data_IF_376455326033
#
_entry.id   IF_376455326033
#
_cell.length_a   1.000
_cell.length_b   1.000
_cell.length_c   1.000
_cell.angle_alpha   90.00
_cell.angle_beta   90.00
_cell.angle_gamma   90.00
#
_symmetry.space_group_name_H-M   'P 1'
#
loop_
_entity.id
_entity.type
_entity.pdbx_description
1 polymer ?
#
# COMPACT_ATOMS: atom_id res chain seq x y z
N UNK A 1 24.34 42.47 15.39
CA UNK A 1 24.79 43.78 15.03
C UNK A 1 26.13 44.18 15.07
N UNK A 2 26.87 42.96 16.59
CA UNK A 2 28.40 43.70 16.34
C UNK A 2 29.52 43.35 15.39
N UNK A 3 29.10 41.91 14.98
CA UNK A 3 29.80 41.34 13.65
C UNK A 3 29.55 42.18 12.22
N UNK A 4 28.43 43.11 12.10
CA UNK A 4 28.40 43.55 10.63
C UNK A 4 28.27 45.05 10.95
N UNK A 5 28.88 45.48 12.30
CA UNK A 5 29.70 46.44 12.62
C UNK A 5 30.79 46.74 11.81
N UNK A 6 31.74 45.42 12.82
CA UNK A 6 33.06 44.91 12.03
C UNK A 6 33.44 44.89 10.50
N UNK A 7 32.47 44.30 9.87
CA UNK A 7 32.24 44.03 8.63
C UNK A 7 32.11 44.88 7.70
N UNK A 8 31.26 46.39 8.32
CA UNK A 8 31.26 47.63 7.65
C UNK A 8 32.89 48.28 7.71
N UNK A 9 33.01 48.49 9.25
CA UNK A 9 34.70 49.13 9.34
C UNK A 9 35.71 48.41 8.58
N UNK A 10 35.59 46.94 8.15
CA UNK A 10 36.81 45.98 7.10
C UNK A 10 36.72 46.90 6.07
N UNK A 11 35.88 47.28 5.75
CA UNK A 11 35.04 46.97 3.95
C UNK A 11 35.28 48.49 3.81
N UNK A 12 34.71 49.77 5.16
CA UNK A 12 35.28 51.08 5.06
C UNK A 12 36.70 51.29 5.00
N UNK A 13 37.79 50.26 5.51
CA UNK A 13 39.05 50.59 5.88
C UNK A 13 40.07 50.26 3.98
N UNK A 14 39.30 48.97 3.45
CA UNK A 14 39.34 48.61 2.22
C UNK A 14 38.87 49.75 0.92
N UNK A 15 37.95 50.33 0.96
CA UNK A 15 37.67 51.31 0.48
C UNK A 15 37.66 52.76 0.71
N UNK A 16 38.50 53.44 1.74
CA UNK A 16 39.48 54.31 2.15
C UNK A 16 40.62 53.98 1.64
N UNK A 17 41.07 53.00 2.02
CA UNK A 17 42.61 52.14 0.73
C UNK A 17 42.10 52.73 -0.91
N UNK A 18 41.09 52.46 -1.09
CA UNK A 18 41.13 52.63 -2.81
C UNK A 18 40.53 54.23 -3.19
N UNK A 19 40.63 54.64 -2.30
CA UNK A 19 39.97 56.21 -2.11
C UNK A 19 41.81 57.49 -1.76
N UNK A 20 42.27 56.67 -0.99
CA UNK A 20 43.52 57.21 -0.23
C UNK A 20 45.00 57.00 -0.88
N UNK A 21 44.65 56.74 -2.06
CA UNK A 21 45.75 56.65 -3.07
C UNK A 21 45.78 58.08 -4.11
N UNK A 22 45.33 59.10 -4.08
CA UNK A 22 45.36 60.55 -4.03
C UNK A 22 46.78 61.20 -3.40
N UNK A 23 47.65 60.36 -2.19
CA UNK A 23 48.87 60.75 -1.98
C UNK A 23 49.85 60.95 -3.99
N UNK A 24 49.65 62.00 -4.16
CA UNK A 24 50.85 62.93 -5.02
C UNK A 24 51.82 62.73 -3.95
N UNK A 25 52.55 61.52 -4.43
CA UNK A 25 54.22 61.70 -4.36
C UNK A 25 54.37 62.10 -4.89
N UNK A 26 54.50 63.67 -5.22
CA UNK A 26 54.95 64.79 -5.42
C UNK A 26 56.50 64.43 -5.00
N UNK A 27 57.45 63.92 -6.21
CA UNK A 27 58.85 63.64 -5.95
C UNK A 27 58.90 64.98 -6.98
N UNK A 28 58.50 66.35 -6.12
CA UNK A 28 58.99 67.43 -6.61
C UNK A 28 60.18 67.92 -5.40
N UNK A 29 60.94 67.15 -5.59
CA UNK A 29 62.13 67.55 -5.14
C UNK A 29 63.49 68.07 -6.15
N UNK A 30 63.04 69.23 -6.76
CA UNK A 30 64.18 69.92 -7.21
C UNK A 30 65.37 69.29 -7.98
N UNK A 31 65.37 68.45 -9.52
CA UNK A 31 66.13 68.48 -10.35
C UNK A 31 67.38 69.56 -10.00
N UNK A 32 66.50 71.17 -10.17
CA UNK A 32 67.52 72.26 -10.22
C UNK A 32 69.14 72.29 -8.58
N UNK A 33 67.96 72.15 -7.51
CA UNK A 33 69.09 71.90 -6.46
C UNK A 33 69.55 70.62 -6.21
N UNK A 34 69.22 69.27 -6.68
CA UNK A 34 70.74 68.24 -7.00
C UNK A 34 71.54 69.20 -7.50
N UNK A 35 71.57 69.74 -8.92
CA UNK A 35 72.21 70.50 -9.62
C UNK A 35 73.07 71.65 -8.74
N UNK A 36 72.84 72.17 -7.87
CA UNK A 36 73.59 73.23 -7.55
C UNK A 36 74.56 72.55 -6.54
N UNK A 37 73.99 71.50 -5.66
CA UNK A 37 74.76 71.33 -4.81
C UNK A 37 76.14 70.23 -4.86
N UNK A 38 76.21 69.44 -6.71
CA UNK A 38 76.96 68.62 -7.38
C UNK A 38 77.68 69.97 -7.68
N UNK A 39 77.77 71.35 -8.04
CA UNK A 39 78.62 72.26 -8.41
C UNK A 39 79.44 72.53 -7.52
N UNK A 40 79.13 72.67 -6.37
CA UNK A 40 79.30 73.08 -5.03
C UNK A 40 80.60 72.19 -4.66
N UNK A 41 80.47 70.95 -4.70
CA UNK A 41 81.19 69.81 -4.33
C UNK A 41 82.75 69.81 -5.66
N UNK A 42 82.19 70.37 -6.69
CA UNK A 42 83.05 70.10 -7.57
C UNK A 42 84.25 71.39 -7.79
N UNK A 43 84.12 72.29 -6.97
CA UNK A 43 84.94 73.53 -6.58
C UNK A 43 85.30 73.09 -5.29
N UNK A 44 84.92 72.13 -4.77
CA UNK A 44 85.59 71.63 -3.27
C UNK A 44 86.64 70.19 -3.20
N UNK A 45 87.00 70.07 -4.74
CA UNK A 45 87.72 69.13 -4.81
C UNK A 45 87.18 68.06 -5.14
N UNK A 46 86.33 67.10 -4.90
CA UNK A 46 85.86 65.93 -4.32
C UNK A 46 85.31 65.32 -6.20
N UNK A 47 85.54 64.20 -6.18
CA UNK A 47 85.55 63.14 -7.47
C UNK A 47 83.49 63.17 -7.46
N UNK A 48 83.47 62.78 -8.89
CA UNK A 48 81.98 62.96 -9.42
C UNK A 48 81.40 61.86 -8.94
N UNK A 49 82.06 60.68 -8.85
CA UNK A 49 81.43 59.21 -8.35
C UNK A 49 80.08 59.55 -7.44
N UNK A 50 80.63 60.66 -6.07
CA UNK A 50 79.54 61.04 -4.69
C UNK A 50 78.05 61.00 -5.56
N UNK A 51 78.25 61.88 -6.13
CA UNK A 51 76.61 62.39 -6.82
C UNK A 51 75.74 61.28 -8.06
N UNK A 52 76.50 60.32 -8.61
CA UNK A 52 75.82 59.40 -9.44
C UNK A 52 75.97 57.68 -8.87
N UNK A 53 75.69 58.00 -7.05
CA UNK A 53 74.64 56.78 -6.94
C UNK A 53 73.05 56.65 -7.10
N UNK A 54 72.69 55.71 -8.06
CA UNK A 54 71.27 55.65 -8.59
C UNK A 54 71.66 54.44 -7.57
N UNK A 55 69.78 55.10 -6.77
CA UNK A 55 69.35 53.29 -5.79
C UNK A 55 69.27 52.38 -6.90
N UNK A 56 69.84 51.39 -5.89
CA UNK A 56 69.95 50.02 -6.56
C UNK A 56 68.86 49.28 -7.20
N UNK A 57 69.04 49.28 -8.85
CA UNK A 57 67.39 48.73 -9.71
C UNK A 57 67.07 47.05 -9.03
N UNK A 58 67.97 46.61 -8.64
CA UNK A 58 67.64 44.94 -8.27
C UNK A 58 67.24 45.09 -6.46
N UNK A 59 67.39 46.34 -6.13
CA UNK A 59 66.53 46.12 -4.24
C UNK A 59 65.83 47.42 -3.84
N UNK A 60 64.83 47.20 -3.84
CA UNK A 60 63.65 48.58 -3.67
C UNK A 60 63.95 49.08 -2.40
N UNK A 61 63.85 49.99 -2.44
CA UNK A 61 64.04 51.23 -1.49
C UNK A 61 63.07 50.00 -0.28
N UNK A 62 64.31 49.98 0.75
CA UNK A 62 63.77 49.61 2.19
C UNK A 62 62.38 49.81 2.61
N UNK A 63 61.95 51.25 2.42
CA UNK A 63 60.89 51.56 2.86
C UNK A 63 59.53 50.63 1.82
N UNK A 64 59.62 51.08 0.92
CA UNK A 64 58.72 49.95 0.08
C UNK A 64 57.96 48.13 0.35
N UNK A 65 59.12 47.52 0.58
CA UNK A 65 59.26 46.35 1.25
C UNK A 65 58.91 46.46 2.29
N UNK A 66 59.09 47.53 3.49
CA UNK A 66 58.39 47.10 4.84
C UNK A 66 56.63 47.76 4.48
N UNK A 67 56.57 48.37 3.94
CA UNK A 67 55.21 49.01 3.39
C UNK A 67 54.40 47.90 2.75
N UNK A 68 54.94 47.70 1.73
CA UNK A 68 54.11 46.42 0.69
C UNK A 68 54.28 45.09 1.13
N UNK A 69 55.21 45.06 2.18
CA UNK A 69 54.59 43.57 3.09
C UNK A 69 53.74 43.52 4.20
N UNK A 70 53.56 45.03 4.61
CA UNK A 70 52.85 45.24 5.86
C UNK A 70 51.38 45.21 5.14
N UNK A 71 51.03 45.52 3.95
CA UNK A 71 49.51 45.56 3.20
C UNK A 71 49.58 44.21 2.96
N UNK A 72 50.09 43.58 2.43
CA UNK A 72 50.26 42.21 1.91
C UNK A 72 49.83 41.27 3.09
N UNK A 73 50.39 41.65 4.82
CA UNK A 73 50.05 40.78 5.64
C UNK A 73 48.79 40.88 5.96
N UNK A 74 48.39 42.40 5.84
CA UNK A 74 46.91 42.85 6.07
C UNK A 74 45.95 41.92 5.57
N UNK A 75 46.54 41.91 4.08
CA UNK A 75 45.20 41.25 3.43
C UNK A 75 45.32 39.84 3.61
N UNK A 76 46.30 39.37 4.06
CA UNK A 76 46.69 37.84 3.90
C UNK A 76 46.07 37.55 5.32
N UNK A 77 46.06 38.33 6.26
CA UNK A 77 45.19 38.42 8.08
C UNK A 77 44.20 37.93 7.84
N UNK A 78 43.34 39.21 6.53
CA UNK A 78 42.13 39.16 6.79
C UNK A 78 41.57 37.97 5.96
N UNK A 79 42.24 37.27 4.67
CA UNK A 79 41.75 36.28 4.05
C UNK A 79 41.92 34.83 5.18
N UNK A 80 42.94 34.86 5.85
CA UNK A 80 43.00 33.66 6.52
C UNK A 80 42.31 33.74 8.00
N UNK A 81 41.24 34.76 8.10
CA UNK A 81 40.73 34.95 9.32
C UNK A 81 39.20 35.20 8.67
N UNK A 82 38.54 35.72 7.57
CA UNK A 82 37.72 35.38 6.73
C UNK A 82 36.99 34.16 6.00
N UNK A 83 37.93 33.90 5.12
CA UNK A 83 38.06 33.20 3.67
C UNK A 83 37.84 31.74 4.36
N UNK A 84 39.25 31.61 5.20
CA UNK A 84 39.26 30.19 5.92
C UNK A 84 37.97 29.47 6.34
N UNK A 85 37.32 29.99 7.55
CA UNK A 85 36.18 29.62 8.10
C UNK A 85 35.08 29.83 6.93
N UNK A 86 34.80 30.63 6.00
CA UNK A 86 33.60 30.48 5.04
C UNK A 86 33.37 29.40 4.60
N UNK A 87 34.84 28.81 3.77
CA UNK A 87 34.80 27.62 3.20
C UNK A 87 34.85 26.46 3.48
N UNK A 88 35.63 26.37 5.09
CA UNK A 88 34.88 25.38 6.05
C UNK A 88 33.58 24.81 6.41
N UNK A 89 32.56 26.23 6.75
CA UNK A 89 31.36 25.88 7.35
C UNK A 89 30.52 25.30 5.64
N UNK A 90 30.85 25.95 4.95
CA UNK A 90 30.05 25.56 3.47
C UNK A 90 30.54 23.59 3.53
N UNK A 91 31.55 23.72 3.35
CA UNK A 91 31.92 22.07 2.99
C UNK A 91 31.12 21.06 4.32
N UNK A 92 31.56 21.41 5.03
CA UNK A 92 31.29 21.27 6.71
C UNK A 92 29.21 21.12 6.89
N UNK A 93 28.58 21.57 5.69
CA UNK A 93 27.55 21.41 5.75
C UNK A 93 27.13 21.10 4.75
N UNK A 94 28.24 21.03 3.84
CA UNK A 94 27.59 19.95 2.92
C UNK A 94 27.78 18.76 3.01
N UNK A 95 28.93 18.44 3.83
CA UNK A 95 29.33 16.95 3.91
C UNK A 95 27.97 16.18 5.67
N UNK A 96 27.34 17.22 6.39
CA UNK A 96 26.39 17.22 6.92
C UNK A 96 25.20 16.37 5.95
N UNK A 97 24.98 17.16 4.87
CA UNK A 97 23.36 17.33 4.10
C UNK A 97 23.75 15.70 3.48
N UNK A 98 25.04 15.63 3.31
CA UNK A 98 24.77 14.34 2.08
C UNK A 98 25.03 13.40 3.43
N UNK A 99 25.47 13.06 4.41
CA UNK A 99 25.64 12.13 5.99
C UNK A 99 24.02 11.99 5.73
N UNK A 100 23.22 12.78 6.17
CA UNK A 100 21.95 12.89 6.67
C UNK A 100 21.43 12.19 5.00
N UNK A 101 21.77 12.35 4.21
CA UNK A 101 20.83 12.32 3.05
C UNK A 101 21.67 10.44 2.78
N UNK A 102 22.25 10.19 2.97
CA UNK A 102 22.80 8.74 2.75
C UNK A 102 21.42 7.61 3.75
N UNK A 103 21.72 8.53 5.22
CA UNK A 103 21.36 8.21 6.64
C UNK A 103 19.79 7.42 6.38
N UNK A 104 19.23 8.64 5.90
CA UNK A 104 17.90 8.73 5.42
C UNK A 104 17.60 7.91 4.18
N UNK A 105 18.07 7.93 3.44
CA UNK A 105 18.17 6.59 2.25
C UNK A 105 18.24 5.22 2.84
N UNK A 106 19.64 4.75 3.70
CA UNK A 106 19.42 3.84 4.42
C UNK A 106 18.50 3.65 5.21
N UNK A 107 17.66 4.08 5.94
CA UNK A 107 16.31 3.97 6.89
C UNK A 107 15.30 3.53 5.77
N UNK A 108 14.93 4.47 4.90
CA UNK A 108 13.78 4.41 4.05
C UNK A 108 14.08 2.93 3.17
N UNK A 109 15.14 2.29 2.94
CA UNK A 109 15.68 0.98 2.64
C UNK A 109 14.88 -0.16 3.30
N UNK A 110 15.66 0.05 4.54
CA UNK A 110 15.40 -0.63 5.63
C UNK A 110 13.93 -0.33 6.01
N UNK A 111 13.30 0.21 6.17
CA UNK A 111 11.88 0.34 5.79
C UNK A 111 11.13 -0.20 4.84
N UNK A 112 11.63 -0.21 3.69
CA UNK A 112 10.95 -0.93 2.56
C UNK A 112 11.26 -2.10 2.65
N UNK A 113 12.21 -2.71 2.76
CA UNK A 113 12.71 -4.05 3.37
C UNK A 113 11.86 -5.10 4.18
N UNK A 114 11.85 -4.35 5.16
CA UNK A 114 10.66 -4.41 6.19
C UNK A 114 9.87 -4.78 5.92
N UNK A 115 9.09 -3.75 5.14
CA UNK A 115 7.19 -3.39 4.55
C UNK A 115 7.31 -4.77 3.88
N UNK A 116 7.89 -4.77 2.80
CA UNK A 116 8.44 -6.14 1.88
C UNK A 116 8.04 -7.70 2.36
N UNK A 117 8.81 -7.70 3.59
CA UNK A 117 8.83 -8.53 4.37
C UNK A 117 7.64 -8.90 5.15
N UNK A 118 6.82 -8.32 5.45
CA UNK A 118 5.67 -8.12 6.47
C UNK A 118 4.43 -8.47 5.47
N UNK A 119 4.59 -8.09 4.16
CA UNK A 119 3.65 -8.11 2.99
C UNK A 119 3.99 -9.65 2.40
N UNK A 120 5.26 -10.25 2.00
CA UNK A 120 5.12 -11.74 1.73
C UNK A 120 4.80 -12.38 2.42
N UNK A 121 5.03 -12.43 4.01
CA UNK A 121 4.44 -12.90 5.30
C UNK A 121 2.63 -13.10 4.82
N UNK A 122 2.26 -11.90 5.18
CA UNK A 122 0.64 -11.88 4.82
C UNK A 122 -0.08 -12.53 3.39
N UNK A 123 0.96 -12.47 2.19
CA UNK A 123 0.45 -13.30 1.38
C UNK A 123 0.68 -14.83 1.12
N UNK A 124 1.64 -15.28 2.24
CA UNK A 124 1.68 -16.44 2.35
C UNK A 124 0.69 -16.87 3.19
N UNK A 125 0.41 -16.38 4.44
CA UNK A 125 -0.92 -16.37 5.41
C UNK A 125 -1.93 -16.07 4.51
N UNK A 126 -2.73 -15.69 3.73
CA UNK A 126 -3.80 -15.31 2.71
C UNK A 126 -3.79 -16.87 2.51
N UNK A 127 -2.79 -17.44 1.45
CA UNK A 127 -2.75 -18.45 0.83
C UNK A 127 -3.27 -19.71 1.54
N UNK A 128 -2.34 -19.72 2.36
CA UNK A 128 -2.46 -20.89 3.49
C UNK A 128 -4.23 -20.89 4.21
N UNK A 129 -4.32 -19.97 4.55
CA UNK A 129 -6.08 -19.22 5.18
C UNK A 129 -7.36 -19.64 4.07
N UNK A 130 -6.73 -19.14 2.72
CA UNK A 130 -7.48 -19.69 1.42
C UNK A 130 -7.45 -20.70 1.30
N UNK A 131 -6.81 -21.73 1.21
CA UNK A 131 -6.30 -22.81 1.26
C UNK A 131 -7.22 -23.89 2.14
N UNK A 132 -7.22 -23.27 3.46
CA UNK A 132 -7.88 -23.86 4.58
C UNK A 132 -9.36 -23.75 4.47
N UNK A 133 -9.91 -22.64 4.04
CA UNK A 133 -11.18 -22.34 3.94
C UNK A 133 -12.12 -23.46 2.43
N UNK A 134 -10.81 -23.40 1.82
CA UNK A 134 -11.48 -23.97 0.66
C UNK A 134 -11.72 -25.27 1.03
N UNK A 135 -10.68 -26.23 2.11
CA UNK A 135 -10.62 -27.76 2.51
C UNK A 135 -11.61 -27.61 3.16
N UNK A 136 -12.47 -26.69 4.57
CA UNK A 136 -13.18 -27.05 5.31
C UNK A 136 -14.77 -26.68 4.54
N UNK A 137 -14.75 -25.92 3.14
CA UNK A 137 -16.09 -25.85 2.34
C UNK A 137 -16.19 -27.35 1.73
N UNK A 138 -15.18 -27.64 1.44
CA UNK A 138 -14.69 -29.57 0.49
C UNK A 138 -15.30 -30.17 1.81
N UNK A 139 -15.04 -30.23 2.79
CA UNK A 139 -15.52 -31.14 3.74
C UNK A 139 -16.93 -30.90 4.28
N UNK A 140 -17.42 -29.96 4.67
CA UNK A 140 -18.91 -29.47 4.89
C UNK A 140 -19.26 -29.89 4.07
N UNK A 141 -18.83 -29.68 2.26
CA UNK A 141 -20.18 -29.93 1.49
C UNK A 141 -20.15 -31.69 1.41
N UNK A 142 -19.20 -32.51 1.86
CA UNK A 142 -19.27 -33.92 1.66
C UNK A 142 -20.08 -34.48 2.74
N UNK A 143 -19.99 -33.85 4.04
CA UNK A 143 -20.90 -33.95 5.04
C UNK A 143 -22.63 -33.75 4.87
N UNK A 144 -22.17 -32.23 4.37
CA UNK A 144 -23.54 -32.02 3.85
C UNK A 144 -24.41 -33.21 2.45
N UNK A 145 -24.21 -33.44 1.85
CA UNK A 145 -24.06 -34.63 0.70
C UNK A 145 -24.47 -35.82 1.37
N UNK A 146 -23.48 -36.36 2.33
CA UNK A 146 -23.94 -37.09 3.07
C UNK A 146 -25.26 -37.43 3.78
N UNK A 147 -24.85 -36.40 4.31
CA UNK A 147 -26.18 -36.42 5.57
C UNK A 147 -28.02 -35.58 4.47
N UNK A 148 -27.90 -35.32 3.55
CA UNK A 148 -28.75 -35.20 2.17
C UNK A 148 -28.96 -36.21 1.56
N UNK A 149 -27.97 -37.66 1.15
CA UNK A 149 -28.44 -38.99 1.04
C UNK A 149 -29.36 -39.15 1.77
N UNK A 150 -28.72 -39.84 2.97
CA UNK A 150 -29.32 -40.49 4.05
C UNK A 150 -30.76 -40.09 4.43
N UNK A 151 -30.89 -38.76 4.48
CA UNK A 151 -32.21 -37.91 4.68
C UNK A 151 -33.32 -38.44 3.39
N UNK A 152 -32.46 -38.41 2.29
CA UNK A 152 -33.38 -38.77 1.11
C UNK A 152 -34.06 -40.02 1.43
N UNK A 153 -32.93 -41.30 1.52
CA UNK A 153 -33.06 -42.44 1.58
C UNK A 153 -34.52 -43.00 2.92
N UNK A 154 -33.75 -42.37 4.03
CA UNK A 154 -35.45 -42.35 4.91
C UNK A 154 -36.80 -41.68 4.94
N UNK A 155 -36.29 -40.97 3.84
CA UNK A 155 -38.01 -40.29 3.50
C UNK A 155 -38.65 -41.00 2.06
N UNK A 156 -38.04 -41.77 1.15
CA UNK A 156 -38.32 -42.94 0.41
C UNK A 156 -38.57 -43.86 0.84
N UNK A 157 -37.86 -44.06 2.02
CA UNK A 157 -38.33 -45.52 2.95
C UNK A 157 -39.72 -45.34 3.48
N UNK A 158 -39.98 -43.74 4.15
CA UNK A 158 -41.40 -43.68 4.63
C UNK A 158 -42.42 -43.38 3.45
N UNK A 159 -41.96 -42.93 2.78
CA UNK A 159 -43.02 -42.84 1.16
C UNK A 159 -43.45 -44.41 0.58
N UNK A 160 -42.64 -44.72 0.68
CA UNK A 160 -42.48 -46.73 0.18
C UNK A 160 -43.86 -47.18 1.04
N UNK A 161 -43.03 -47.16 2.51
CA UNK A 161 -44.40 -47.71 3.36
C UNK A 161 -45.74 -47.32 3.68
N UNK A 162 -45.88 -45.96 3.28
CA UNK A 162 -47.27 -45.02 3.11
C UNK A 162 -47.81 -45.27 2.19
N UNK A 163 -47.25 -45.19 0.69
CA UNK A 163 -47.70 -46.26 -0.54
C UNK A 163 -47.72 -47.21 -0.52
N UNK A 164 -47.75 -48.24 -0.03
CA UNK A 164 -47.62 -49.69 0.47
C UNK A 164 -48.81 -49.87 1.17
N UNK A 165 -49.45 -49.24 2.66
CA UNK A 165 -50.34 -48.83 3.19
C UNK A 165 -51.53 -48.71 2.48
N UNK A 166 -51.44 -47.29 1.81
CA UNK A 166 -52.45 -47.07 0.85
C UNK A 166 -52.78 -48.07 -0.26
N UNK A 167 -52.03 -48.72 -0.83
CA UNK A 167 -52.27 -49.44 -1.78
C UNK A 167 -53.36 -50.60 -0.90
N UNK A 168 -52.63 -50.97 0.04
CA UNK A 168 -53.74 -52.24 0.68
C UNK A 168 -54.84 -51.72 1.58
N UNK A 169 -54.90 -50.47 1.73
CA UNK A 169 -56.29 -49.60 2.13
C UNK A 169 -57.49 -49.87 0.38
N UNK A 170 -57.12 -49.44 -0.34
CA UNK A 170 -57.43 -49.20 -1.79
C UNK A 170 -58.18 -50.51 -2.11
N UNK A 171 -57.33 -51.78 -1.84
CA UNK A 171 -57.10 -52.76 -2.32
C UNK A 171 -58.38 -53.68 -1.44
N UNK A 172 -58.27 -53.36 -0.08
CA UNK A 172 -59.51 -53.56 0.79
C UNK A 172 -61.10 -52.70 0.27
N UNK A 173 -61.05 -51.82 0.12
CA UNK A 173 -61.88 -50.75 -0.40
C UNK A 173 -62.42 -51.35 -1.70
N UNK A 174 -61.84 -51.64 -2.60
CA UNK A 174 -62.10 -52.46 -3.91
C UNK A 174 -62.96 -53.94 -4.23
N UNK A 175 -61.82 -54.36 -3.30
CA UNK A 175 -62.73 -55.60 -2.63
C UNK A 175 -64.15 -55.59 -2.35
N UNK A 176 -64.53 -54.40 -1.29
CA UNK A 176 -65.57 -53.97 -0.38
C UNK A 176 -66.58 -53.61 -1.48
N UNK A 177 -66.56 -53.05 -2.52
CA UNK A 177 -66.96 -52.44 -3.45
C UNK A 177 -67.69 -53.34 -4.63
N UNK A 178 -66.45 -54.15 -4.75
CA UNK A 178 -67.10 -55.17 -5.54
C UNK A 178 -67.88 -56.43 -5.36
N UNK A 179 -67.90 -56.79 -3.69
CA UNK A 179 -68.84 -57.40 -3.30
C UNK A 179 -70.04 -56.85 -3.49
N UNK A 180 -70.37 -55.50 -2.85
CA UNK A 180 -71.82 -54.78 -2.95
C UNK A 180 -71.72 -54.60 -4.39
N UNK A 181 -71.66 -54.27 -5.32
CA UNK A 181 -72.14 -54.63 -6.76
C UNK A 181 -72.56 -56.02 -7.12
N UNK A 182 -71.36 -57.23 -6.87
CA UNK A 182 -72.13 -58.50 -7.07
C UNK A 182 -73.38 -58.95 -6.05
N UNK A 183 -73.19 -58.59 -5.08
CA UNK A 183 -74.90 -58.55 -4.59
C UNK A 183 -75.68 -58.11 -4.92
N UNK A 184 -75.54 -56.77 -4.75
CA UNK A 184 -76.60 -55.80 -5.85
C UNK A 184 -76.74 -56.35 -7.64
N UNK A 185 -76.22 -56.84 -7.88
CA UNK A 185 -76.31 -58.26 -9.08
C UNK A 185 -76.77 -59.25 -8.92
N UNK A 186 -76.88 -59.68 -7.62
CA UNK A 186 -77.59 -61.53 -7.49
C UNK A 186 -78.69 -61.29 -6.97
N UNK A 187 -79.05 -60.22 -6.15
CA UNK A 187 -80.80 -59.91 -5.48
C UNK A 187 -81.13 -59.56 -7.30
N UNK A 188 -80.58 -58.46 -7.88
CA UNK A 188 -81.75 -58.23 -9.32
C UNK A 188 -81.62 -59.45 -10.00
N UNK A 189 -80.85 -60.63 -10.19
CA UNK A 189 -80.94 -61.61 -10.91
C UNK A 189 -81.76 -62.40 -9.59
N UNK A 190 -82.15 -62.62 -8.77
CA UNK A 190 -82.91 -63.20 -8.04
C UNK A 190 -84.58 -62.57 -7.92
N UNK A 191 -84.87 -61.57 -8.12
CA UNK A 191 -86.03 -60.72 -7.92
C UNK A 191 -86.27 -61.07 -9.33
N UNK A 192 -85.55 -61.10 -10.25
CA UNK A 192 -86.24 -61.74 -11.75
C UNK A 192 -86.22 -62.38 -11.74
N UNK A 193 -86.05 -63.83 -11.15
CA UNK A 193 -86.33 -65.41 -11.01
C UNK A 193 -87.85 -65.56 -10.40
N UNK A 194 -87.60 -64.94 -9.38
CA UNK A 194 -88.80 -64.94 -8.88
C UNK A 194 -90.12 -64.14 -9.61
N UNK A 195 -90.17 -63.02 -9.83
CA UNK A 195 -91.31 -62.37 -10.69
C UNK A 195 -91.49 -63.43 -11.70
N UNK A 196 -90.36 -64.23 -12.33
CA UNK A 196 -91.02 -65.17 -13.24
C UNK A 196 -91.88 -66.36 -12.98
N UNK A 197 -91.44 -66.95 -11.73
CA UNK A 197 -91.84 -67.98 -10.64
C UNK A 197 -93.56 -67.64 -10.34
N UNK A 198 -93.45 -65.91 -10.21
CA UNK A 198 -95.13 -65.65 -9.44
C UNK A 198 -95.81 -65.17 -10.12
N UNK A 199 -95.96 -65.99 -11.44
CA UNK A 199 -97.01 -66.35 -12.62
C UNK A 199 -98.41 -66.56 -12.21
N UNK A 200 -99.26 -66.07 -12.49
CA UNK A 200 -100.36 -66.47 -12.11
C UNK A 200 -101.08 -68.19 -12.03
N UNK A 201 -99.96 -68.33 -13.07
CA UNK A 201 -100.63 -69.96 -13.48
C UNK A 201 -99.74 -71.07 -12.28
N UNK A 202 -98.36 -70.46 -12.05
CA UNK A 202 -97.94 -71.21 -10.74
C UNK A 202 -98.01 -71.01 -9.42
N UNK A 203 -98.83 -70.02 -9.20
CA UNK A 203 -99.56 -69.54 -8.06
C UNK A 203 -100.70 -70.74 -7.71
N UNK A 204 -101.53 -70.73 -8.37
CA UNK A 204 -103.01 -71.44 -8.49
C UNK A 204 -102.28 -73.00 -8.88
N UNK A 205 -101.37 -73.38 -9.18
CA UNK A 205 -101.06 -74.52 -9.36
C UNK A 205 -100.63 -74.86 -7.83
N UNK A 206 -99.90 -74.27 -7.15
CA UNK A 206 -98.96 -74.29 -6.01
C UNK A 206 -100.57 -74.00 -4.73
N UNK A 207 -101.36 -73.57 -4.94
CA UNK A 207 -102.56 -73.59 -3.79
C UNK A 207 -103.02 -74.86 -4.05
N UNK A 208 -103.33 -75.17 -5.41
CA UNK A 208 -103.96 -76.23 -5.81
C UNK A 208 -103.54 -77.84 -4.91
N UNK A 209 -102.39 -77.75 -5.41
CA UNK A 209 -101.21 -78.52 -4.32
C UNK A 209 -101.19 -78.66 -3.08
N UNK A 210 -101.09 -77.42 -1.95
CA UNK A 210 -101.73 -76.96 -1.07
C UNK A 210 -102.94 -77.50 -0.13
N UNK A 211 -103.98 -77.10 -1.10
CA UNK A 211 -105.40 -78.05 -0.55
C UNK A 211 -105.28 -78.85 -0.96
N UNK A 212 -104.49 -80.11 -1.84
CA UNK A 212 -104.77 -81.68 -2.12
C UNK A 212 -103.22 -82.41 -1.07
N UNK A 213 -102.36 -81.12 -0.34
CA UNK A 213 -101.61 -82.22 0.83
C UNK A 213 -102.42 -81.74 2.14
N UNK A 214 -103.25 -80.80 2.60
CA UNK A 214 -103.81 -80.68 3.50
C UNK A 214 -104.98 -81.78 3.55
N UNK A 215 -105.48 -81.52 2.66
CA UNK A 215 -107.06 -82.26 1.99
C UNK A 215 -106.50 -84.15 2.13
N UNK A 216 -105.42 -84.20 2.09
CA UNK A 216 -104.83 -85.74 1.88
C UNK A 216 -104.70 -86.13 3.63
N UNK A 217 -104.76 -85.32 4.28
CA UNK A 217 -104.29 -85.00 5.98
C UNK A 217 -105.64 -84.88 7.00
N UNK A 218 -106.33 -85.05 6.40
CA UNK A 218 -107.47 -85.37 7.30
C UNK A 218 -108.56 -86.73 6.41
#
# INVERSE_FOLDING_TARGET
>A
MTKLRLALAAAAVVLLGLFGFAGTASAEGDISHAAHLCIEQLEAGKDIDSCQKAPNPLLPETHEIIWGTFGFAVVLFGMWKFALPAMKTTLDARAERIKGDLDAAEAQKAEAEGILSEYRTQLADARNESARIIEEARQSADEMKRELQARAESDIAELRTRAAADIEAAKTQAISDLRGEVTALAIGAAEQVVERNLDRDTNVALIESYINQVGANS
#
